data_IF_214662204662
#
_entry.id   IF_214662204662
#
_cell.length_a   1.000
_cell.length_b   1.000
_cell.length_c   1.000
_cell.angle_alpha   90.00
_cell.angle_beta   90.00
_cell.angle_gamma   90.00
#
_symmetry.space_group_name_H-M   'P 1'
#
loop_
_entity.id
_entity.type
_entity.pdbx_description
1 polymer ?
#
# COMPACT_ATOMS: atom_id res chain seq x y z
N UNK A 1 49.35 -32.33 20.90
CA UNK A 1 48.36 -31.36 19.73
C UNK A 1 47.39 -31.26 19.69
N UNK A 2 46.77 -31.11 20.07
CA UNK A 2 44.65 -31.33 19.87
C UNK A 2 45.00 -30.78 18.90
N UNK A 3 43.99 -31.24 17.07
CA UNK A 3 43.41 -30.26 16.22
C UNK A 3 42.17 -30.19 16.51
N UNK A 4 41.65 -28.97 17.11
CA UNK A 4 40.58 -28.81 16.82
C UNK A 4 39.53 -28.87 15.32
N UNK A 5 39.14 -29.64 15.16
CA UNK A 5 38.03 -29.63 14.43
C UNK A 5 36.86 -28.82 14.08
N UNK A 6 36.76 -27.44 14.15
CA UNK A 6 35.86 -26.39 14.03
C UNK A 6 35.27 -26.89 12.65
N UNK A 7 34.37 -27.58 12.19
CA UNK A 7 33.40 -28.03 11.18
C UNK A 7 32.39 -26.45 10.94
N UNK A 8 32.50 -25.63 10.76
CA UNK A 8 31.54 -24.61 10.30
C UNK A 8 30.45 -25.34 9.42
N UNK A 9 28.90 -25.47 10.28
CA UNK A 9 28.25 -26.04 9.12
C UNK A 9 27.88 -25.01 7.82
N UNK A 10 27.35 -25.76 6.30
CA UNK A 10 27.36 -24.73 5.62
C UNK A 10 26.41 -24.31 5.96
N UNK A 11 26.07 -22.69 6.03
CA UNK A 11 25.25 -21.73 5.76
C UNK A 11 24.14 -21.73 4.49
N UNK A 12 23.26 -23.08 4.82
CA UNK A 12 22.54 -22.49 3.68
C UNK A 12 22.26 -21.65 2.62
N UNK A 13 22.81 -21.44 1.63
CA UNK A 13 22.55 -19.79 1.13
C UNK A 13 20.95 -20.03 0.25
N UNK A 14 19.97 -19.25 1.14
CA UNK A 14 18.79 -19.59 0.78
C UNK A 14 18.47 -18.21 -0.55
N UNK A 15 19.01 -17.03 -0.33
CA UNK A 15 18.81 -15.89 -0.95
C UNK A 15 19.64 -16.03 -2.28
N UNK A 16 19.03 -15.23 -2.79
CA UNK A 16 19.78 -14.99 -4.62
C UNK A 16 20.95 -14.03 -4.69
N UNK A 17 22.00 -14.32 -5.36
CA UNK A 17 23.05 -13.11 -5.15
C UNK A 17 22.39 -11.49 -6.22
N UNK A 18 22.76 -10.71 -5.69
CA UNK A 18 22.06 -9.43 -6.16
C UNK A 18 22.62 -9.08 -7.43
N UNK A 19 22.96 -10.01 -8.34
CA UNK A 19 23.05 -9.87 -9.98
C UNK A 19 22.12 -10.85 -10.76
N UNK A 20 21.45 -11.06 -10.41
CA UNK A 20 20.01 -11.48 -10.47
C UNK A 20 18.80 -10.53 -10.69
N UNK A 21 18.18 -10.00 -12.03
CA UNK A 21 17.58 -9.12 -11.93
C UNK A 21 15.93 -10.16 -11.93
N UNK A 22 15.14 -9.22 -11.59
CA UNK A 22 13.45 -9.35 -11.15
C UNK A 22 13.18 -9.85 -12.75
N UNK A 23 12.51 -10.89 -12.73
CA UNK A 23 11.43 -11.17 -13.62
C UNK A 23 10.11 -10.43 -14.04
N UNK A 24 9.29 -9.96 -12.31
CA UNK A 24 8.02 -9.78 -12.76
C UNK A 24 7.89 -8.66 -12.59
N UNK A 25 6.90 -7.93 -12.91
CA UNK A 25 6.53 -6.55 -11.47
C UNK A 25 5.08 -6.93 -10.74
N UNK A 26 5.53 -6.23 -9.27
CA UNK A 26 4.22 -6.30 -8.62
C UNK A 26 3.64 -5.45 -8.13
N UNK A 27 2.13 -5.65 -8.54
CA UNK A 27 1.04 -4.68 -7.80
C UNK A 27 0.47 -5.36 -6.84
N UNK A 28 0.28 -4.61 -5.38
CA UNK A 28 0.12 -5.00 -4.13
C UNK A 28 -1.31 -4.02 -3.67
N UNK A 29 -2.06 -4.59 -3.20
CA UNK A 29 -3.36 -3.78 -2.96
C UNK A 29 -3.42 -3.98 -1.44
N UNK A 30 -3.51 -2.96 -1.06
CA UNK A 30 -3.72 -2.13 0.85
C UNK A 30 -4.37 -3.69 1.42
N UNK A 31 -5.46 -3.97 0.83
CA UNK A 31 -6.85 -4.82 1.45
C UNK A 31 -5.91 -6.31 1.88
N UNK A 32 -4.78 -6.65 1.08
CA UNK A 32 -4.05 -7.97 1.89
C UNK A 32 -3.38 -7.82 2.42
N UNK A 33 -2.18 -6.43 3.05
CA UNK A 33 -1.16 -6.31 3.86
C UNK A 33 -2.50 -6.20 5.36
N UNK A 34 -3.75 -5.38 5.40
CA UNK A 34 -4.70 -5.21 6.44
C UNK A 34 -5.52 -6.82 6.56
N UNK A 35 -5.65 -8.21 5.72
CA UNK A 35 -5.78 -9.03 6.21
C UNK A 35 -4.66 -10.07 7.03
N UNK A 36 -3.29 -9.84 6.24
CA UNK A 36 -2.67 -10.77 7.15
C UNK A 36 -2.32 -9.95 8.54
N UNK A 37 -2.15 -8.87 8.39
CA UNK A 37 -1.94 -7.82 10.12
C UNK A 37 -3.28 -8.66 10.85
N UNK A 38 -4.47 -8.48 10.53
CA UNK A 38 -5.53 -9.46 11.01
C UNK A 38 -5.37 -10.51 11.30
N UNK A 39 -5.19 -11.47 10.39
CA UNK A 39 -4.65 -12.75 10.70
C UNK A 39 -3.63 -13.45 11.54
N UNK A 40 -2.51 -12.44 11.38
CA UNK A 40 -1.57 -12.42 12.32
C UNK A 40 -2.04 -11.91 13.88
N UNK A 41 -2.66 -10.43 13.77
CA UNK A 41 -3.28 -9.90 15.27
C UNK A 41 -4.19 -11.31 15.98
N UNK A 42 -4.96 -11.95 15.20
CA UNK A 42 -6.12 -12.86 15.87
C UNK A 42 -5.18 -14.13 16.64
N UNK A 43 -4.72 -14.52 15.60
CA UNK A 43 -3.59 -15.77 15.87
C UNK A 43 -2.83 -15.30 17.09
N UNK A 44 -2.00 -13.81 17.35
CA UNK A 44 -1.57 -13.88 18.72
C UNK A 44 -2.53 -13.40 19.95
N UNK A 45 -3.35 -13.24 19.68
CA UNK A 45 -4.82 -13.24 20.84
C UNK A 45 -5.01 -14.49 21.29
N UNK A 46 -4.91 -15.96 19.98
CA UNK A 46 -5.59 -16.91 20.30
C UNK A 46 -4.39 -18.11 21.14
N UNK A 47 -2.95 -17.99 20.21
CA UNK A 47 -2.06 -18.92 20.94
C UNK A 47 -0.94 -17.87 21.82
N UNK A 48 -0.54 -18.08 22.94
CA UNK A 48 0.50 -17.21 23.93
C UNK A 48 1.24 -17.60 23.36
N UNK A 49 1.80 -18.23 22.17
CA UNK A 49 3.82 -18.14 21.83
C UNK A 49 4.14 -17.37 20.79
N UNK A 50 5.01 -16.72 21.18
CA UNK A 50 5.63 -15.31 20.15
C UNK A 50 6.03 -16.24 18.63
N UNK A 51 6.59 -17.45 19.03
CA UNK A 51 7.85 -18.05 17.78
C UNK A 51 6.58 -18.76 16.77
N UNK A 52 5.24 -18.95 17.17
CA UNK A 52 4.15 -19.65 15.93
C UNK A 52 3.71 -19.14 15.06
N UNK A 53 4.37 -19.51 13.30
CA UNK A 53 3.94 -18.88 12.29
C UNK A 53 2.94 -19.23 11.71
N UNK A 54 2.25 -17.96 11.26
CA UNK A 54 1.21 -18.13 10.24
C UNK A 54 1.15 -18.62 9.09
N UNK A 55 0.74 -18.91 7.87
CA UNK A 55 0.78 -19.12 6.84
C UNK A 55 -0.53 -18.67 6.30
N UNK A 56 -0.99 -18.38 4.91
CA UNK A 56 -1.76 -17.90 4.39
C UNK A 56 -1.92 -18.15 2.72
N UNK A 57 -2.69 -18.24 2.11
CA UNK A 57 -2.57 -17.76 0.47
C UNK A 57 -2.57 -16.77 -0.13
N UNK A 58 -2.67 -16.01 -1.20
CA UNK A 58 -2.44 -14.93 -2.14
C UNK A 58 -3.11 -15.34 -2.98
N UNK A 59 -4.15 -14.18 -3.80
CA UNK A 59 -5.05 -14.57 -4.49
C UNK A 59 -5.05 -12.99 -5.60
N UNK A 60 -5.14 -13.39 -6.70
CA UNK A 60 -5.24 -11.77 -7.72
C UNK A 60 -5.15 -12.59 -8.88
N UNK A 61 -4.47 -11.73 -9.92
CA UNK A 61 -4.83 -12.05 -11.28
C UNK A 61 -3.17 -11.43 -12.23
N UNK A 62 -2.78 -12.27 -12.86
CA UNK A 62 -1.71 -12.18 -13.65
C UNK A 62 -1.87 -11.42 -15.65
N UNK A 63 -1.33 -10.94 -15.80
CA UNK A 63 -1.58 -9.62 -17.02
C UNK A 63 -0.22 -9.75 -17.82
N UNK A 64 0.37 -10.71 -18.38
CA UNK A 64 1.41 -11.41 -19.03
C UNK A 64 2.68 -11.41 -17.59
N UNK A 65 3.51 -9.84 -17.39
CA UNK A 65 4.69 -10.11 -16.45
C UNK A 65 4.47 -9.37 -15.30
N UNK A 66 3.15 -8.86 -15.74
CA UNK A 66 2.26 -7.61 -14.23
C UNK A 66 1.33 -8.53 -13.19
N UNK A 67 1.91 -9.10 -12.25
CA UNK A 67 1.03 -9.89 -11.38
C UNK A 67 0.60 -8.84 -9.67
N UNK A 68 -1.11 -8.85 -10.09
CA UNK A 68 -1.41 -8.05 -9.66
C UNK A 68 -2.01 -8.86 -8.32
N UNK A 69 -1.56 -8.57 -7.00
CA UNK A 69 -1.96 -9.03 -5.81
C UNK A 69 -3.35 -8.69 -4.62
N UNK A 70 -4.40 -8.64 -5.08
CA UNK A 70 -5.86 -8.28 -4.73
C UNK A 70 -6.16 -8.57 -3.54
N UNK A 71 -6.05 -10.07 -3.37
CA UNK A 71 -6.98 -10.41 -1.71
C UNK A 71 -5.49 -11.60 -0.89
N UNK A 72 -6.11 -12.04 -0.21
CA UNK A 72 -5.70 -12.98 0.77
C UNK A 72 -6.53 -13.81 1.86
N UNK A 73 -6.11 -14.95 1.86
CA UNK A 73 -7.02 -15.88 3.03
C UNK A 73 -5.94 -16.32 3.71
N UNK A 74 -6.37 -16.77 4.80
CA UNK A 74 -5.71 -17.69 6.02
C UNK A 74 -5.74 -19.33 5.61
N UNK A 75 -4.31 -19.96 5.61
CA UNK A 75 -4.40 -21.30 5.47
C UNK A 75 -3.98 -22.02 6.68
N UNK A 76 -4.26 -23.53 6.76
CA UNK A 76 -4.01 -24.42 8.20
C UNK A 76 -3.19 -24.94 7.91
N UNK A 77 -2.20 -25.13 8.89
CA UNK A 77 -0.23 -25.57 8.38
C UNK A 77 -0.22 -25.85 9.39
N UNK A 78 0.20 -27.71 9.73
CA UNK A 78 0.36 -27.85 10.89
C UNK A 78 2.06 -28.06 11.39
N UNK A 79 2.19 -27.18 12.47
CA UNK A 79 3.90 -26.70 12.90
C UNK A 79 4.13 -28.43 13.64
N UNK A 80 3.52 -28.83 14.47
CA UNK A 80 3.71 -29.99 15.46
C UNK A 80 4.18 -31.17 14.96
N UNK A 81 4.99 -31.12 13.82
CA UNK A 81 5.80 -32.48 13.73
C UNK A 81 7.67 -32.25 12.98
N UNK A 82 7.77 -30.72 13.18
CA UNK A 82 9.13 -30.47 13.12
C UNK A 82 9.59 -29.67 11.58
N UNK A 83 8.47 -30.78 11.13
CA UNK A 83 8.51 -29.74 9.49
C UNK A 83 6.92 -29.50 9.24
N UNK A 84 6.84 -28.25 9.04
CA UNK A 84 5.28 -27.48 8.55
C UNK A 84 5.00 -28.43 7.34
N UNK A 85 3.85 -28.92 7.52
CA UNK A 85 3.48 -29.35 6.29
C UNK A 85 1.52 -28.77 5.71
N UNK A 86 2.23 -28.29 4.53
CA UNK A 86 0.31 -27.59 4.13
C UNK A 86 -0.43 -28.71 3.94
N UNK A 87 -1.85 -28.55 4.72
CA UNK A 87 -2.97 -29.47 4.46
C UNK A 87 -3.48 -29.17 2.88
N UNK A 88 -2.96 -29.66 2.08
CA UNK A 88 -3.91 -29.73 0.56
C UNK A 88 -4.90 -29.77 -0.01
N UNK A 89 -5.85 -30.93 0.84
CA UNK A 89 -7.31 -30.78 0.57
C UNK A 89 -7.80 -29.78 1.40
N UNK A 90 -7.41 -29.10 2.40
CA UNK A 90 -8.26 -27.91 2.82
C UNK A 90 -7.63 -26.48 2.17
N UNK A 91 -6.70 -26.15 1.74
CA UNK A 91 -6.24 -25.16 0.95
C UNK A 91 -6.92 -25.37 -0.65
N UNK A 92 -7.31 -26.83 -1.03
CA UNK A 92 -7.98 -26.91 -2.67
C UNK A 92 -9.52 -26.32 -2.48
N UNK A 93 -10.46 -26.97 -1.23
CA UNK A 93 -11.30 -26.54 -1.10
C UNK A 93 -11.66 -25.25 -0.88
N UNK A 94 -11.01 -24.45 0.17
CA UNK A 94 -11.20 -23.15 0.00
C UNK A 94 -10.62 -22.58 -0.98
N UNK A 95 -10.38 -22.61 -2.26
CA UNK A 95 -10.05 -22.10 -3.56
C UNK A 95 -10.61 -22.21 -4.39
N UNK A 96 -11.80 -23.29 -4.58
CA UNK A 96 -12.74 -23.53 -4.65
C UNK A 96 -13.82 -22.34 -4.95
N UNK A 97 -13.80 -22.18 -3.12
CA UNK A 97 -15.01 -21.33 -3.28
C UNK A 97 -14.37 -19.99 -3.04
N UNK A 98 -13.49 -19.85 -3.09
CA UNK A 98 -12.69 -18.33 -3.52
C UNK A 98 -12.94 -18.13 -5.43
N UNK A 99 -13.15 -19.57 -5.97
CA UNK A 99 -13.33 -19.16 -7.96
C UNK A 99 -14.61 -19.22 -7.69
N UNK A 100 -15.75 -19.57 -6.97
CA UNK A 100 -16.97 -19.03 -7.11
C UNK A 100 -17.72 -17.92 -7.01
N UNK A 101 -16.68 -16.96 -5.78
CA UNK A 101 -16.81 -15.59 -5.44
C UNK A 101 -16.46 -14.82 -6.73
N UNK A 102 -15.03 -15.19 -7.64
CA UNK A 102 -14.58 -14.22 -8.60
C UNK A 102 -13.79 -15.21 -9.62
N UNK A 103 -14.45 -15.55 -10.54
CA UNK A 103 -13.80 -16.05 -11.36
C UNK A 103 -12.47 -15.54 -12.08
N UNK A 104 -12.38 -14.48 -12.29
CA UNK A 104 -10.75 -13.67 -12.32
C UNK A 104 -9.47 -13.88 -11.58
N UNK A 105 -9.87 -14.76 -10.56
CA UNK A 105 -8.84 -14.30 -9.52
C UNK A 105 -7.97 -16.11 -9.49
N UNK A 106 -6.88 -15.73 -9.86
CA UNK A 106 -6.15 -17.21 -9.52
C UNK A 106 -5.03 -17.12 -8.25
N UNK A 107 -4.28 -18.20 -7.53
CA UNK A 107 -3.70 -18.42 -6.84
C UNK A 107 -2.36 -18.12 -7.10
N UNK A 108 -1.82 -16.54 -6.82
CA UNK A 108 -0.66 -16.07 -7.02
C UNK A 108 0.84 -16.43 -6.08
N UNK A 109 0.59 -16.41 -4.63
CA UNK A 109 1.29 -17.31 -4.07
C UNK A 109 1.09 -17.34 -2.27
N UNK A 110 2.05 -17.27 -1.37
CA UNK A 110 1.97 -17.68 0.10
C UNK A 110 2.19 -16.11 0.90
N UNK A 111 1.89 -16.15 2.10
CA UNK A 111 2.33 -15.18 2.91
C UNK A 111 2.69 -15.89 4.50
N UNK A 112 3.58 -15.41 5.11
CA UNK A 112 3.61 -15.60 6.70
C UNK A 112 4.68 -14.20 7.24
N UNK A 113 4.82 -14.37 8.21
CA UNK A 113 5.59 -13.45 9.34
C UNK A 113 7.40 -13.74 9.25
N UNK A 114 7.80 -12.40 8.98
CA UNK A 114 8.90 -12.89 9.28
C UNK A 114 10.13 -11.65 8.63
N UNK A 115 11.33 -11.65 9.09
CA UNK A 115 12.18 -10.58 8.38
C UNK A 115 12.68 -11.00 7.26
N UNK A 116 13.58 -11.89 6.78
CA UNK A 116 13.85 -12.60 6.22
C UNK A 116 13.44 -13.87 5.76
N UNK A 117 13.49 -14.65 4.65
CA UNK A 117 13.46 -16.07 3.87
C UNK A 117 14.08 -17.00 4.88
N UNK A 118 13.82 -18.01 5.63
CA UNK A 118 14.31 -19.06 6.29
C UNK A 118 14.29 -20.65 5.53
N UNK A 119 14.56 -21.43 6.15
CA UNK A 119 14.51 -22.97 5.71
C UNK A 119 13.32 -23.34 6.03
N UNK A 120 12.44 -22.67 6.62
CA UNK A 120 11.13 -23.27 7.08
C UNK A 120 10.35 -22.75 6.11
N UNK A 121 9.94 -21.51 5.06
CA UNK A 121 9.90 -21.31 4.61
C UNK A 121 9.87 -22.02 2.70
N UNK A 122 11.67 -22.47 2.76
CA UNK A 122 11.86 -23.16 1.94
C UNK A 122 10.80 -24.37 1.58
N UNK A 123 10.72 -24.93 2.92
CA UNK A 123 9.82 -26.61 2.73
C UNK A 123 8.87 -25.86 2.68
N UNK A 124 7.98 -24.88 2.96
CA UNK A 124 6.66 -24.79 2.69
C UNK A 124 6.74 -24.42 1.02
N UNK A 125 7.14 -24.02 0.80
CA UNK A 125 7.54 -23.27 -1.18
C UNK A 125 7.76 -24.07 -1.95
N UNK A 126 8.60 -25.54 -1.33
CA UNK A 126 8.73 -26.73 -2.17
C UNK A 126 7.49 -27.17 -2.41
N UNK A 127 6.11 -26.84 -1.31
CA UNK A 127 5.20 -28.19 -1.11
C UNK A 127 4.57 -27.31 -2.51
N UNK A 128 4.17 -25.64 -2.13
CA UNK A 128 3.18 -25.15 -2.92
C UNK A 128 3.80 -25.33 -4.62
N UNK A 129 5.25 -25.06 -4.69
CA UNK A 129 5.76 -25.65 -6.44
C UNK A 129 5.47 -27.07 -6.81
N UNK A 130 4.94 -27.78 -5.46
CA UNK A 130 4.63 -29.19 -6.56
C UNK A 130 2.95 -29.25 -6.90
N UNK A 131 2.53 -27.77 -6.52
CA UNK A 131 0.99 -27.69 -7.02
C UNK A 131 1.15 -26.28 -8.27
N UNK A 132 1.73 -25.38 -8.37
CA UNK A 132 2.04 -24.39 -8.84
C UNK A 132 3.55 -24.32 -9.04
N UNK A 133 3.79 -23.53 -10.66
CA UNK A 133 4.92 -23.77 -11.01
C UNK A 133 6.00 -22.41 -10.71
N UNK A 134 4.88 -21.65 -10.08
CA UNK A 134 5.80 -20.00 -9.87
C UNK A 134 4.86 -19.34 -8.54
N UNK A 135 4.89 -19.91 -7.51
CA UNK A 135 4.45 -18.80 -6.33
C UNK A 135 4.87 -17.72 -6.06
N UNK A 136 4.80 -16.58 -5.85
CA UNK A 136 5.22 -15.83 -5.42
C UNK A 136 5.32 -16.34 -2.96
N UNK A 137 6.51 -15.66 -2.68
CA UNK A 137 6.27 -15.70 -1.01
C UNK A 137 6.07 -14.12 -0.75
N UNK A 138 5.55 -13.85 0.04
CA UNK A 138 5.70 -12.31 0.99
C UNK A 138 5.54 -12.60 2.39
N UNK A 139 6.79 -11.72 2.90
CA UNK A 139 6.74 -11.97 3.98
C UNK A 139 6.43 -10.63 4.91
N UNK A 140 5.24 -10.26 5.97
CA UNK A 140 5.40 -9.03 6.43
C UNK A 140 6.24 -9.16 7.77
N UNK A 141 6.67 -8.29 8.15
CA UNK A 141 7.87 -8.10 9.05
C UNK A 141 7.03 -6.71 10.79
N UNK A 142 6.47 -7.72 11.73
CA UNK A 142 5.73 -6.93 12.47
C UNK A 142 7.15 -6.12 13.57
N UNK A 143 8.43 -6.14 13.32
CA UNK A 143 9.00 -5.46 14.27
C UNK A 143 9.96 -4.87 13.20
N UNK A 144 9.73 -4.30 12.17
CA UNK A 144 10.22 -2.98 11.41
C UNK A 144 10.10 -1.44 11.80
N UNK A 145 10.84 -0.66 11.94
CA UNK A 145 11.04 0.69 12.07
C UNK A 145 10.16 1.08 10.75
N UNK A 146 8.70 1.33 11.12
CA UNK A 146 7.87 2.14 10.19
C UNK A 146 7.92 3.12 9.69
N UNK A 147 8.69 3.90 10.13
CA UNK A 147 9.42 5.56 9.77
C UNK A 147 9.58 6.01 8.53
N UNK A 148 9.94 4.95 7.03
CA UNK A 148 10.34 5.39 5.95
C UNK A 148 9.57 4.18 5.21
N UNK A 149 9.50 2.76 5.22
CA UNK A 149 8.82 2.27 4.30
C UNK A 149 7.84 0.93 4.90
N UNK A 150 6.80 0.95 4.16
CA UNK A 150 6.14 -0.45 4.30
C UNK A 150 6.53 -1.59 4.61
N UNK A 151 6.51 -2.30 6.25
CA UNK A 151 6.89 -3.41 6.32
C UNK A 151 6.89 -4.94 5.82
N UNK A 152 6.50 -5.26 4.50
CA UNK A 152 6.35 -5.51 3.44
C UNK A 152 7.83 -5.98 2.42
N UNK A 153 7.73 -7.29 2.35
CA UNK A 153 8.58 -8.17 1.00
C UNK A 153 8.44 -9.02 0.78
N UNK A 154 8.58 -8.83 -0.84
CA UNK A 154 7.67 -9.82 -1.54
C UNK A 154 9.15 -10.07 -2.28
N UNK A 155 9.21 -11.94 -2.23
CA UNK A 155 9.98 -12.74 -3.56
C UNK A 155 9.65 -13.32 -4.06
N UNK A 156 10.24 -13.65 -5.48
CA UNK A 156 10.79 -14.44 -5.93
C UNK A 156 11.20 -15.57 -6.16
N UNK A 157 11.39 -16.68 -6.66
CA UNK A 157 12.08 -17.87 -6.41
C UNK A 157 12.69 -18.06 -8.13
N UNK A 158 14.51 -18.26 -8.08
CA UNK A 158 14.88 -18.78 -8.60
C UNK A 158 16.10 -19.85 -8.69
N UNK A 159 16.36 -20.71 -9.78
CA UNK A 159 16.68 -22.27 -9.36
C UNK A 159 18.09 -21.67 -10.02
N UNK A 160 19.20 -21.69 -8.92
CA UNK A 160 20.69 -21.71 -9.30
C UNK A 160 21.55 -22.55 -8.71
N UNK A 161 22.59 -22.92 -9.51
CA UNK A 161 23.53 -24.02 -9.14
C UNK A 161 24.81 -23.43 -7.95
N UNK A 162 24.23 -24.26 -6.80
CA UNK A 162 24.77 -23.49 -5.54
C UNK A 162 25.76 -25.03 -5.11
N UNK A 163 27.05 -25.04 -5.27
CA UNK A 163 27.95 -26.17 -4.64
C UNK A 163 27.23 -27.37 -5.93
N UNK A 164 27.70 -27.39 -6.67
CA UNK A 164 26.92 -28.13 -8.11
C UNK A 164 25.41 -29.24 -7.86
N UNK A 165 24.52 -28.51 -7.05
CA UNK A 165 23.19 -28.91 -6.70
C UNK A 165 22.95 -27.42 -7.52
N UNK A 166 21.36 -27.84 -7.68
CA UNK A 166 20.14 -27.15 -8.05
C UNK A 166 19.61 -27.05 -6.61
N UNK A 167 19.59 -25.22 -6.59
CA UNK A 167 19.07 -25.01 -4.96
C UNK A 167 18.08 -24.05 -5.73
N UNK A 168 17.02 -23.57 -4.94
CA UNK A 168 15.65 -22.91 -5.23
C UNK A 168 16.39 -21.62 -4.45
N UNK A 169 16.38 -20.63 -4.96
CA UNK A 169 16.52 -19.41 -3.83
C UNK A 169 15.79 -18.30 -4.09
N UNK A 170 15.46 -17.50 -2.88
CA UNK A 170 14.33 -16.58 -2.93
C UNK A 170 15.28 -14.82 -3.65
N UNK A 171 15.17 -14.24 -4.12
CA UNK A 171 14.71 -13.08 -4.83
C UNK A 171 13.94 -12.38 -4.54
N UNK A 172 14.38 -11.34 -3.57
CA UNK A 172 13.71 -9.82 -3.52
C UNK A 172 13.20 -9.23 -4.91
N UNK A 173 11.63 -9.08 -5.08
CA UNK A 173 11.17 -8.56 -5.91
C UNK A 173 10.98 -6.31 -5.51
N UNK A 174 11.10 -5.46 -6.05
CA UNK A 174 10.48 -4.59 -6.13
C UNK A 174 8.61 -4.51 -6.45
N UNK A 175 7.99 -3.76 -5.45
CA UNK A 175 6.35 -3.86 -5.56
C UNK A 175 6.23 -2.55 -5.66
N UNK A 176 4.44 -2.11 -5.94
CA UNK A 176 3.98 -0.83 -6.22
C UNK A 176 2.34 -1.02 -5.68
N UNK A 177 2.29 -0.08 -4.84
CA UNK A 177 0.99 -0.17 -4.54
C UNK A 177 -0.21 0.18 -5.08
N UNK A 178 -1.42 -0.94 -5.43
CA UNK A 178 -2.30 -0.81 -6.69
C UNK A 178 -3.81 -0.41 -5.91
N UNK A 179 -4.40 0.67 -6.09
CA UNK A 179 -5.81 0.18 -5.43
C UNK A 179 -6.82 0.81 -6.12
N UNK A 180 -7.96 0.04 -5.54
CA UNK A 180 -9.24 0.33 -6.44
C UNK A 180 -9.89 1.22 -6.25
N UNK A 181 -10.58 2.22 -6.75
CA UNK A 181 -11.26 3.41 -6.25
C UNK A 181 -11.88 3.53 -4.90
N UNK A 182 -12.84 1.95 -4.90
CA UNK A 182 -13.64 1.74 -3.32
C UNK A 182 -12.52 1.86 -2.63
N UNK A 183 -11.45 0.70 -2.39
CA UNK A 183 -10.13 0.50 -1.84
C UNK A 183 -9.49 2.04 -0.98
N UNK A 184 -9.37 2.73 -1.77
CA UNK A 184 -8.49 3.79 -1.67
C UNK A 184 -9.44 4.93 -0.81
N UNK A 185 -10.67 5.14 -1.12
CA UNK A 185 -11.76 6.17 -0.62
C UNK A 185 -11.33 5.26 1.10
N UNK A 186 -11.51 4.12 0.91
CA UNK A 186 -11.58 3.42 2.65
C UNK A 186 -10.31 3.24 3.29
N UNK A 187 -9.33 3.20 2.21
CA UNK A 187 -7.76 3.59 3.21
C UNK A 187 -7.88 4.88 3.87
N UNK A 188 -7.92 6.01 2.63
CA UNK A 188 -7.96 7.06 2.78
C UNK A 188 -9.11 7.74 4.30
N UNK A 189 -9.99 7.03 4.07
CA UNK A 189 -10.87 7.26 5.38
C UNK A 189 -10.23 6.91 7.08
N UNK A 190 -10.14 5.55 6.62
CA UNK A 190 -9.19 4.85 7.92
C UNK A 190 -8.04 6.01 8.25
N UNK A 191 -7.09 5.89 7.40
CA UNK A 191 -5.87 7.06 7.87
C UNK A 191 -6.32 7.89 8.35
N UNK A 192 -7.18 9.01 7.47
CA UNK A 192 -7.87 10.34 8.34
C UNK A 192 -8.68 10.35 9.75
N UNK A 193 -9.36 9.40 9.74
CA UNK A 193 -9.87 9.15 11.43
C UNK A 193 -9.23 8.70 12.35
N UNK A 194 -7.64 7.52 11.84
CA UNK A 194 -6.50 8.15 12.98
C UNK A 194 -5.86 8.76 13.29
N UNK A 195 -5.90 9.83 12.20
CA UNK A 195 -4.86 11.24 13.02
C UNK A 195 -6.21 12.13 13.00
N UNK A 196 -7.27 12.42 12.78
CA UNK A 196 -8.22 13.28 13.62
C UNK A 196 -9.22 12.78 14.32
N UNK A 197 -8.88 13.02 16.08
CA UNK A 197 -9.73 12.66 16.86
C UNK A 197 -10.55 14.14 17.12
N UNK A 198 -11.92 13.82 16.35
CA UNK A 198 -12.76 14.49 17.00
C UNK A 198 -12.91 16.20 16.42
N UNK A 199 -12.94 16.42 15.53
CA UNK A 199 -13.44 17.68 14.20
C UNK A 199 -13.95 17.33 12.97
N UNK A 200 -15.11 17.56 12.25
CA UNK A 200 -15.52 18.03 11.33
C UNK A 200 -14.77 18.75 10.63
N UNK A 201 -13.57 18.23 9.86
CA UNK A 201 -12.78 19.09 9.45
C UNK A 201 -13.88 19.70 7.99
N UNK A 202 -13.76 20.84 7.44
CA UNK A 202 -14.56 21.40 6.39
C UNK A 202 -13.62 20.42 5.10
N UNK A 203 -14.12 20.15 3.91
CA UNK A 203 -14.03 19.67 3.15
C UNK A 203 -12.05 20.27 2.13
N UNK A 204 -12.60 21.44 2.36
CA UNK A 204 -11.67 22.51 2.50
C UNK A 204 -10.41 22.42 3.42
N UNK A 205 -10.30 22.18 4.11
CA UNK A 205 -9.20 21.93 5.14
C UNK A 205 -8.76 20.57 4.86
N UNK A 206 -9.30 19.39 4.50
CA UNK A 206 -8.75 18.60 4.08
C UNK A 206 -7.84 18.53 2.86
N UNK A 207 -8.70 19.24 1.45
CA UNK A 207 -8.13 19.28 0.48
C UNK A 207 -6.61 20.35 0.43
N UNK A 208 -6.71 21.04 1.95
CA UNK A 208 -5.34 22.03 2.00
C UNK A 208 -4.47 20.99 2.95
N UNK A 209 -4.50 20.02 3.77
CA UNK A 209 -4.01 19.12 4.45
C UNK A 209 -3.25 18.31 2.92
N UNK A 210 -4.18 18.23 1.86
CA UNK A 210 -3.47 17.33 1.47
C UNK A 210 -2.86 17.99 0.49
N UNK A 211 -3.09 18.74 -0.15
CA UNK A 211 -1.52 19.68 -0.66
C UNK A 211 -0.64 20.26 -0.04
N UNK A 212 -0.64 20.24 1.67
CA UNK A 212 0.71 20.32 2.46
C UNK A 212 1.55 19.12 2.72
N UNK A 213 0.62 18.22 2.88
CA UNK A 213 1.50 17.09 2.80
C UNK A 213 1.87 16.89 1.50
N UNK A 214 1.30 16.60 0.54
CA UNK A 214 2.22 16.66 -0.83
C UNK A 214 3.26 17.35 -1.20
N UNK A 215 3.24 19.21 -0.48
CA UNK A 215 4.91 19.74 -0.21
C UNK A 215 5.25 19.29 0.41
N UNK A 216 5.35 18.81 1.56
CA UNK A 216 6.41 18.30 2.50
C UNK A 216 6.92 17.13 2.56
N UNK A 217 6.41 16.19 1.56
CA UNK A 217 6.65 15.24 0.38
C UNK A 217 7.95 15.35 0.15
N UNK A 218 7.51 16.20 -1.04
CA UNK A 218 8.87 16.88 -1.72
C UNK A 218 9.48 17.61 -1.39
N UNK A 219 9.44 18.73 -0.35
CA UNK A 219 10.83 18.98 0.14
C UNK A 219 11.33 18.04 0.58
N UNK A 220 11.09 17.17 1.47
CA UNK A 220 11.74 16.12 2.19
C UNK A 220 12.73 15.39 0.94
N UNK A 221 12.08 14.99 -0.25
CA UNK A 221 12.79 14.20 -1.71
C UNK A 221 13.62 15.52 -1.85
N UNK A 222 13.32 16.52 -1.75
CA UNK A 222 14.53 17.64 -2.54
C UNK A 222 15.74 17.94 -2.20
N UNK A 223 15.11 18.04 -0.45
CA UNK A 223 16.46 18.04 0.84
C UNK A 223 17.09 16.61 0.36
N UNK A 224 16.76 15.56 0.53
CA UNK A 224 17.80 14.51 0.28
C UNK A 224 18.40 14.67 -0.77
N UNK A 225 18.05 14.83 -2.36
CA UNK A 225 18.25 15.16 -3.10
C UNK A 225 20.25 15.98 -3.01
N UNK A 226 19.76 17.01 -2.16
CA UNK A 226 20.86 18.53 -2.27
C UNK A 226 21.50 18.12 -1.38
N UNK A 227 21.72 17.40 -0.03
CA UNK A 227 21.83 16.82 0.58
C UNK A 227 23.19 15.76 -0.04
N UNK A 228 22.53 14.57 -0.81
CA UNK A 228 23.13 13.64 -1.44
C UNK A 228 24.58 14.44 -2.58
N UNK A 229 23.75 16.05 -2.90
CA UNK A 229 24.94 16.48 -3.89
C UNK A 229 26.21 17.23 -3.48
N UNK A 230 26.13 17.70 -1.53
CA UNK A 230 26.74 17.98 -0.88
C UNK A 230 27.59 17.21 -0.51
N UNK A 231 27.09 15.59 0.04
CA UNK A 231 28.28 14.54 0.24
C UNK A 231 29.02 14.01 -1.03
N UNK A 232 28.57 14.59 -1.95
CA UNK A 232 29.47 13.91 -3.24
C UNK A 232 30.41 15.38 -3.79
N UNK A 233 29.99 15.97 -3.35
CA UNK A 233 31.28 17.26 -3.57
C UNK A 233 32.35 17.35 -2.26
N UNK A 234 31.64 16.93 -0.97
CA UNK A 234 32.64 16.72 -0.19
C UNK A 234 33.75 15.89 0.37
N UNK A 235 33.69 14.53 -1.36
CA UNK A 235 34.23 13.38 -0.96
C UNK A 235 33.46 12.49 0.25
N UNK A 236 32.41 12.44 0.54
CA UNK A 236 31.91 11.40 1.46
C UNK A 236 31.21 10.48 0.79
N UNK A 237 30.72 10.50 -0.52
CA UNK A 237 29.87 9.26 -1.21
C UNK A 237 30.56 9.54 -2.27
N UNK A 238 30.97 8.57 -2.91
CA UNK A 238 31.29 7.79 -4.46
C UNK A 238 30.38 8.86 -5.26
N UNK A 239 31.28 9.23 -6.68
CA UNK A 239 30.42 9.88 -7.73
C UNK A 239 29.88 9.06 -8.54
N UNK A 240 28.64 9.00 -8.18
CA UNK A 240 27.92 8.46 -9.61
C UNK A 240 27.55 9.20 -10.62
N UNK A 241 28.15 9.19 -11.83
CA UNK A 241 27.35 9.51 -12.94
C UNK A 241 26.09 10.15 -13.40
N UNK A 242 25.50 8.81 -13.49
CA UNK A 242 24.00 8.59 -13.50
C UNK A 242 22.91 9.26 -12.70
N UNK A 243 23.21 9.02 -11.35
CA UNK A 243 22.73 10.23 -10.62
C UNK A 243 22.49 11.64 -11.02
N UNK A 244 23.83 11.94 -11.33
CA UNK A 244 24.36 13.48 -11.01
C UNK A 244 23.47 14.27 -12.26
N UNK A 245 23.44 13.28 -13.40
CA UNK A 245 23.10 13.49 -14.90
C UNK A 245 21.61 14.11 -14.37
N UNK A 246 20.93 12.84 -13.99
CA UNK A 246 19.37 13.17 -13.68
C UNK A 246 18.94 14.13 -13.10
N UNK A 247 19.89 14.42 -12.16
CA UNK A 247 19.62 15.93 -11.17
C UNK A 247 19.71 16.61 -11.72
N UNK A 248 20.86 16.53 -12.79
CA UNK A 248 21.30 18.10 -13.83
C UNK A 248 19.91 18.29 -14.68
N UNK A 249 19.82 16.95 -15.28
CA UNK A 249 18.30 17.41 -16.56
C UNK A 249 17.27 17.98 -15.63
N UNK A 250 16.72 17.63 -14.48
CA UNK A 250 15.80 17.44 -13.47
C UNK A 250 16.06 19.52 -13.29
N UNK A 251 16.90 19.48 -13.09
CA UNK A 251 17.41 21.10 -13.06
C UNK A 251 16.65 22.08 -14.23
N UNK A 252 17.41 21.45 -15.10
CA UNK A 252 17.07 22.25 -16.23
C UNK A 252 15.59 21.97 -16.68
N UNK A 253 15.18 21.62 -16.73
CA UNK A 253 13.54 21.55 -17.42
C UNK A 253 12.80 22.75 -16.31
N UNK A 254 13.28 23.32 -15.08
CA UNK A 254 12.61 23.90 -14.29
C UNK A 254 12.86 24.98 -15.17
N UNK A 255 11.63 26.38 -15.45
CA UNK A 255 10.24 25.78 -14.65
C UNK A 255 9.38 25.02 -16.24
N UNK A 256 9.01 24.69 -15.77
CA UNK A 256 7.88 23.53 -16.66
C UNK A 256 6.81 24.43 -17.54
N UNK A 257 6.35 25.53 -17.02
CA UNK A 257 4.86 25.98 -16.91
C UNK A 257 4.92 27.85 -17.63
N UNK A 258 5.46 27.67 -18.87
CA UNK A 258 6.25 29.31 -19.24
C UNK A 258 5.17 29.43 -20.72
N UNK A 259 4.13 28.86 -21.20
CA UNK A 259 4.16 29.04 -22.41
C UNK A 259 3.16 30.08 -22.25
N UNK A 260 2.92 31.00 -22.74
CA UNK A 260 1.82 31.68 -23.48
C UNK A 260 0.31 31.49 -23.55
N UNK A 261 0.12 30.35 -23.35
CA UNK A 261 -1.04 28.90 -24.15
C UNK A 261 -1.12 29.10 -22.71
N UNK A 262 -0.46 28.46 -22.05
CA UNK A 262 -0.71 27.70 -20.44
C UNK A 262 -1.87 28.98 -19.85
N UNK A 263 -0.60 29.93 -19.67
CA UNK A 263 -1.29 31.17 -18.88
C UNK A 263 -2.68 31.42 -19.33
N UNK A 264 -3.14 31.68 -20.89
CA UNK A 264 -4.06 31.78 -21.34
C UNK A 264 -5.13 31.10 -20.80
N UNK A 265 -4.70 29.84 -21.10
CA UNK A 265 -5.46 28.37 -20.94
C UNK A 265 -5.91 28.61 -19.22
N UNK A 266 -4.92 28.92 -18.54
CA UNK A 266 -5.52 28.66 -16.64
C UNK A 266 -6.32 29.97 -16.58
N UNK A 267 -6.05 30.74 -16.85
CA UNK A 267 -6.68 32.55 -16.47
C UNK A 267 -8.41 32.17 -17.00
N UNK A 268 -8.36 31.53 -18.08
CA UNK A 268 -9.61 31.10 -18.59
C UNK A 268 -10.36 29.64 -17.51
N UNK A 269 -9.84 28.73 -17.39
CA UNK A 269 -10.00 28.05 -16.15
C UNK A 269 -10.37 28.84 -14.85
N UNK A 270 -9.25 29.75 -14.72
CA UNK A 270 -9.68 30.55 -13.20
C UNK A 270 -10.91 31.48 -13.31
N UNK A 271 -11.01 31.76 -14.50
CA UNK A 271 -12.24 33.01 -14.89
C UNK A 271 -14.45 32.17 -14.58
N UNK A 272 -13.73 30.54 -15.37
CA UNK A 272 -15.13 29.85 -15.42
C UNK A 272 -14.87 29.28 -14.18
N UNK A 273 -14.33 29.15 -12.70
CA UNK A 273 -14.52 28.42 -11.50
C UNK A 273 -15.07 29.85 -10.82
N UNK A 274 -14.84 30.83 -11.47
CA UNK A 274 -15.24 32.32 -10.13
C UNK A 274 -16.19 32.40 -10.22
N UNK A 275 -17.19 32.26 -11.79
CA UNK A 275 -18.41 32.40 -12.48
C UNK A 275 -19.25 31.24 -11.72
N UNK A 276 -18.64 29.95 -11.77
CA UNK A 276 -19.35 29.21 -11.33
C UNK A 276 -19.59 28.91 -10.11
N UNK A 277 -18.95 29.61 -9.06
CA UNK A 277 -18.70 29.99 -7.48
C UNK A 277 -19.43 31.00 -7.21
N UNK A 278 -19.39 31.89 -8.63
CA UNK A 278 -20.77 33.07 -7.72
C UNK A 278 -22.19 32.65 -8.13
N UNK A 279 -22.37 31.82 -9.39
CA UNK A 279 -23.57 31.59 -9.65
C UNK A 279 -24.45 30.60 -8.30
N UNK A 280 -23.21 29.69 -8.01
CA UNK A 280 -23.74 28.80 -6.05
C UNK A 280 -23.99 29.84 -5.66
N UNK A 281 -23.24 30.76 -5.45
CA UNK A 281 -23.44 31.93 -4.29
C UNK A 281 -24.89 32.69 -4.29
N UNK A 282 -24.73 32.54 -5.67
CA UNK A 282 -26.93 33.19 -5.93
C UNK A 282 -27.57 32.32 -5.70
N UNK A 283 -27.14 31.12 -5.94
CA UNK A 283 -28.15 30.17 -5.75
C UNK A 283 -29.03 29.94 -4.24
N UNK A 284 -27.56 29.59 -3.28
CA UNK A 284 -27.75 29.40 -2.01
C UNK A 284 -28.21 30.84 -1.76
N UNK A 285 -28.04 31.66 -2.05
CA UNK A 285 -29.01 33.25 -1.88
C UNK A 285 -30.20 33.31 -1.84
N UNK A 286 -30.50 32.57 -3.10
CA UNK A 286 -32.05 32.59 -3.09
C UNK A 286 -32.70 31.67 -2.49
N UNK A 287 -32.25 30.41 -2.34
CA UNK A 287 -32.64 29.78 -1.07
C UNK A 287 -33.02 30.01 0.32
N UNK A 288 -32.16 30.99 1.07
CA UNK A 288 -32.05 31.32 2.15
C UNK A 288 -32.98 32.38 1.85
N UNK A 289 -32.97 33.00 1.24
CA UNK A 289 -34.48 34.23 1.00
C UNK A 289 -35.70 33.24 0.76
N UNK A 290 -35.74 32.32 0.09
CA UNK A 290 -36.98 31.69 0.16
C UNK A 290 -37.48 31.43 1.61
N UNK A 291 -36.41 30.57 2.11
CA UNK A 291 -36.38 29.79 3.43
C UNK A 291 -36.56 30.91 4.71
N UNK A 292 -36.24 32.22 4.69
CA UNK A 292 -36.79 33.79 5.42
C UNK A 292 -38.22 33.84 5.34
N UNK A 293 -38.65 34.43 3.91
CA UNK A 293 -39.66 34.72 3.56
C UNK A 293 -40.65 33.77 3.90
N UNK A 294 -40.55 32.17 3.78
CA UNK A 294 -41.51 31.22 4.28
C UNK A 294 -41.99 31.24 6.02
N UNK A 295 -40.53 31.29 6.36
CA UNK A 295 -40.78 31.69 8.29
C UNK A 295 -41.00 33.15 8.89
N UNK A 296 -40.81 33.81 7.71
CA UNK A 296 -41.81 35.35 7.96
C UNK A 296 -42.99 35.15 7.63
N UNK A 297 -43.64 34.65 6.85
CA UNK A 297 -44.89 34.50 6.23
C UNK A 297 -45.89 33.93 7.27
N UNK A 298 -44.99 32.53 8.06
CA UNK A 298 -45.20 31.84 9.13
C UNK A 298 -46.48 32.55 10.51
N UNK A 299 -44.95 33.55 10.82
CA UNK A 299 -45.09 34.34 12.07
C UNK A 299 -46.26 35.39 11.84
N UNK A 300 -46.11 35.88 10.68
CA UNK A 300 -47.31 37.12 10.05
C UNK A 300 -48.77 36.21 10.23
N UNK A 301 -48.94 34.97 9.99
CA UNK A 301 -50.73 34.02 10.14
C UNK A 301 -50.38 33.48 11.65
N UNK A 302 -49.82 33.46 12.26
CA UNK A 302 -49.41 32.46 14.01
C UNK A 302 -50.00 34.26 14.72
N UNK A 303 -49.26 35.78 14.09
CA UNK A 303 -49.79 36.73 14.48
C UNK A 303 -51.35 37.81 14.36
N UNK A 304 -51.29 37.48 12.86
CA UNK A 304 -52.54 37.78 12.38
C UNK A 304 -54.01 36.79 13.18
N UNK A 305 -53.77 35.31 13.97
CA UNK A 305 -54.55 34.98 14.55
C UNK A 305 -54.46 35.65 16.17
N UNK A 306 -53.68 35.98 16.40
CA UNK A 306 -54.47 36.25 17.65
C UNK A 306 -54.71 38.46 17.70
N UNK A 307 -54.69 39.06 16.46
CA UNK A 307 -55.66 40.15 17.08
C UNK A 307 -57.14 39.83 16.85
N UNK A 308 -57.23 38.35 16.50
CA UNK A 308 -58.98 38.24 15.71
C UNK A 308 -59.66 37.62 17.28
N UNK A 309 -58.96 37.53 18.05
CA UNK A 309 -59.63 37.14 19.58
C UNK A 309 -59.52 37.98 20.51
N UNK A 310 -59.44 39.19 20.20
CA UNK A 310 -59.79 40.48 21.36
C UNK A 310 -60.64 41.24 21.19
N UNK A 311 -61.37 40.97 20.01
CA UNK A 311 -63.36 41.55 19.86
C UNK A 311 -63.98 40.92 20.05
N UNK A 312 -64.90 40.06 20.83
CA UNK A 312 -65.69 39.62 21.60
C UNK A 312 -66.20 40.65 22.74
#
# INVERSE_FOLDING_TARGET
>A
MQIDDSGEEPSSKIMAPSSVSPSISVLLHPLVVMNISDHFMRFLAQESSEDSQIIGALIGTQKGRTVEISNSYELDCNFNTGKPFLNVDYFKDREEKFRELTDEFMFIGWYTIGSSPNETDLNIHQQFCQIYDSPLLLKLNPNCNYATNLPVAIFETVVDAVDNQAKILFLEIPYTLATEDSERIGVDHIAKTSYSETTSTSSAADNLLAQYNAIKMLHTRVKLLTDYVKAVRAGKLSYKHEILRDISSMCQRLPIAKSKQFTVESVNQYNDVLLMACLAAITQGCKNSDEFITKANDLYEASGHRMRTFFY
#
